data_IF_342110710332
#
_entry.id   IF_342110710332
#
_cell.length_a   1.000
_cell.length_b   1.000
_cell.length_c   1.000
_cell.angle_alpha   90.00
_cell.angle_beta   90.00
_cell.angle_gamma   90.00
#
_symmetry.space_group_name_H-M   'P 1'
#
loop_
_entity.id
_entity.type
_entity.pdbx_description
1 polymer ?
#
# COMPACT_ATOMS: atom_id res chain seq x y z
N UNK A 1 -37.95 13.47 79.24
CA UNK A 1 -36.51 13.48 78.14
C UNK A 1 -36.15 12.69 76.97
N UNK A 2 -36.24 13.17 76.06
CA UNK A 2 -36.68 12.61 74.47
C UNK A 2 -35.52 12.63 74.09
N UNK A 3 -34.56 11.64 73.74
CA UNK A 3 -33.17 11.22 72.71
C UNK A 3 -33.79 11.01 71.78
N UNK A 4 -33.12 12.10 70.71
CA UNK A 4 -33.42 11.26 69.30
C UNK A 4 -32.21 10.89 68.92
N UNK A 5 -32.30 9.24 68.70
CA UNK A 5 -31.32 8.85 67.73
C UNK A 5 -31.51 8.95 65.79
N UNK A 6 -30.48 9.89 65.41
CA UNK A 6 -29.82 10.41 63.98
C UNK A 6 -29.50 8.89 63.21
N UNK A 7 -30.16 8.25 62.32
CA UNK A 7 -29.58 6.71 61.36
C UNK A 7 -28.67 7.72 60.63
N UNK A 8 -27.57 8.01 60.37
CA UNK A 8 -26.66 8.41 59.35
C UNK A 8 -26.73 7.09 58.12
N UNK A 9 -27.64 7.26 57.11
CA UNK A 9 -27.72 6.57 56.19
C UNK A 9 -26.04 6.79 54.86
N UNK A 10 -25.30 5.36 55.45
CA UNK A 10 -24.16 5.89 54.09
C UNK A 10 -24.88 5.28 52.63
N UNK A 11 -24.94 6.13 52.00
CA UNK A 11 -24.99 6.23 50.72
C UNK A 11 -23.96 5.24 49.83
N UNK A 12 -23.85 4.05 49.59
CA UNK A 12 -22.31 3.67 48.86
C UNK A 12 -22.99 4.14 47.42
N UNK A 13 -22.38 5.03 47.14
CA UNK A 13 -22.28 5.11 45.07
C UNK A 13 -21.34 4.06 44.11
N UNK A 14 -21.65 2.83 44.04
CA UNK A 14 -20.78 2.12 43.34
C UNK A 14 -20.43 3.08 42.29
N UNK A 15 -19.30 2.88 42.12
CA UNK A 15 -18.28 3.94 41.24
C UNK A 15 -17.88 2.94 39.72
N UNK A 16 -18.74 2.82 38.67
CA UNK A 16 -18.92 2.24 37.75
C UNK A 16 -17.58 2.31 37.29
N UNK A 17 -17.11 1.17 36.69
CA UNK A 17 -15.44 0.80 36.19
C UNK A 17 -15.86 1.94 34.87
N UNK A 18 -14.82 2.84 34.99
CA UNK A 18 -14.61 4.14 33.66
C UNK A 18 -14.02 2.95 32.63
N UNK A 19 -14.70 2.70 31.68
CA UNK A 19 -13.94 2.16 30.29
C UNK A 19 -12.86 2.81 29.95
N UNK A 20 -11.64 2.02 29.57
CA UNK A 20 -10.41 2.53 28.65
C UNK A 20 -10.91 3.59 27.45
N UNK A 21 -10.32 4.84 27.81
CA UNK A 21 -10.66 5.58 26.25
C UNK A 21 -9.99 4.88 25.00
N UNK A 22 -10.96 4.84 24.23
CA UNK A 22 -9.68 3.78 22.97
C UNK A 22 -9.61 5.43 22.37
N UNK A 23 -8.26 5.29 22.41
CA UNK A 23 -7.36 6.62 21.73
C UNK A 23 -7.71 6.38 20.27
N UNK A 24 -7.96 7.84 19.88
CA UNK A 24 -8.46 8.46 18.45
C UNK A 24 -7.11 7.81 17.46
N UNK A 25 -7.73 6.93 16.80
CA UNK A 25 -7.21 5.90 15.89
C UNK A 25 -6.73 7.11 14.69
N UNK A 26 -5.35 7.34 14.56
CA UNK A 26 -5.26 8.27 13.20
C UNK A 26 -5.77 7.99 12.10
N UNK A 27 -6.94 8.77 11.70
CA UNK A 27 -7.37 8.85 10.14
C UNK A 27 -5.72 8.84 9.07
N UNK A 28 -6.11 7.01 8.34
CA UNK A 28 -5.62 7.06 7.09
C UNK A 28 -5.43 7.72 6.82
N UNK A 29 -4.18 8.48 5.98
CA UNK A 29 -4.27 9.71 5.29
C UNK A 29 -5.26 9.70 4.09
N UNK A 30 -5.83 10.61 3.31
CA UNK A 30 -7.15 10.62 2.82
C UNK A 30 -6.49 9.93 1.12
N UNK A 31 -6.75 9.10 0.68
CA UNK A 31 -6.32 9.16 -1.05
C UNK A 31 -6.53 10.12 -1.86
N UNK A 32 -5.64 10.75 -2.09
CA UNK A 32 -5.00 11.60 -3.11
C UNK A 32 -5.35 11.75 -4.87
N UNK A 33 -4.83 10.35 -4.78
CA UNK A 33 -4.60 9.97 -6.32
C UNK A 33 -5.54 9.94 -6.99
N UNK A 34 -5.85 10.03 -8.62
CA UNK A 34 -6.71 10.03 -9.32
C UNK A 34 -6.00 9.29 -10.83
N UNK A 35 -7.19 8.22 -11.42
CA UNK A 35 -6.63 8.10 -12.50
C UNK A 35 -5.86 8.82 -13.63
N UNK A 36 -4.56 8.97 -14.00
CA UNK A 36 -4.10 9.69 -15.10
C UNK A 36 -3.98 8.57 -16.49
N UNK A 37 -4.73 9.12 -17.70
CA UNK A 37 -4.36 8.29 -18.80
C UNK A 37 -3.68 8.82 -20.08
N UNK A 38 -3.01 9.84 -19.55
CA UNK A 38 -2.28 11.00 -20.93
C UNK A 38 -0.89 10.40 -20.97
N UNK A 39 -0.62 9.38 -20.11
CA UNK A 39 0.84 8.65 -20.86
C UNK A 39 0.21 7.27 -20.87
N UNK A 40 -0.50 7.16 -21.39
CA UNK A 40 -1.37 5.70 -21.85
C UNK A 40 -0.68 5.16 -23.36
N UNK A 41 -0.48 4.06 -23.54
CA UNK A 41 0.30 3.69 -25.04
C UNK A 41 2.12 3.75 -24.59
N UNK A 42 2.97 4.42 -23.62
CA UNK A 42 3.77 4.18 -23.65
C UNK A 42 4.52 3.07 -23.07
N UNK A 43 5.72 2.20 -23.61
CA UNK A 43 6.14 1.33 -23.26
C UNK A 43 7.03 1.25 -21.76
N UNK A 44 6.32 0.19 -20.79
CA UNK A 44 7.22 -0.55 -19.72
C UNK A 44 8.48 0.12 -19.55
N UNK A 45 9.00 0.91 -18.77
CA UNK A 45 10.83 1.03 -18.66
C UNK A 45 11.67 -0.13 -18.81
N UNK A 46 12.43 -0.53 -19.50
CA UNK A 46 13.86 -1.50 -18.77
C UNK A 46 14.07 -1.05 -17.61
N UNK A 47 14.09 -2.10 -16.88
CA UNK A 47 14.95 -2.28 -15.72
C UNK A 47 14.71 -3.87 -14.85
N UNK A 48 16.23 -3.89 -14.25
CA UNK A 48 16.45 -4.97 -13.86
C UNK A 48 16.20 -4.91 -12.03
N UNK A 49 15.45 -5.66 -11.21
CA UNK A 49 14.68 -5.28 -9.90
C UNK A 49 15.73 -6.54 -9.53
N UNK A 50 16.01 -6.19 -7.93
CA UNK A 50 16.36 -7.26 -6.92
C UNK A 50 15.45 -7.66 -6.02
N UNK A 51 15.27 -8.88 -5.68
CA UNK A 51 14.81 -9.22 -4.21
C UNK A 51 15.76 -9.78 -3.26
N UNK A 52 14.91 -9.86 -1.96
CA UNK A 52 16.03 -10.42 -0.81
C UNK A 52 16.90 -11.78 -1.19
N UNK A 53 17.90 -11.97 -0.87
CA UNK A 53 18.54 -13.30 -1.31
C UNK A 53 19.22 -13.07 -2.93
N UNK A 54 19.09 -12.29 -3.06
CA UNK A 54 19.89 -12.28 -4.56
C UNK A 54 19.05 -12.61 -5.68
N UNK A 55 17.51 -12.57 -6.08
CA UNK A 55 16.79 -12.82 -6.90
C UNK A 55 16.76 -12.25 -8.01
N UNK A 56 16.60 -11.55 -9.20
CA UNK A 56 16.46 -10.83 -9.82
C UNK A 56 15.07 -11.06 -10.86
N UNK A 57 14.49 -10.06 -11.59
CA UNK A 57 13.17 -9.51 -12.39
C UNK A 57 13.71 -8.84 -13.18
N UNK A 58 13.49 -8.92 -14.53
CA UNK A 58 13.54 -7.70 -15.66
C UNK A 58 12.02 -7.17 -15.92
N UNK A 59 11.92 -6.11 -15.78
CA UNK A 59 10.15 -5.86 -16.24
C UNK A 59 10.33 -6.30 -17.47
N UNK A 60 11.03 -6.45 -18.11
CA UNK A 60 10.56 -6.22 -19.83
C UNK A 60 10.27 -8.35 -19.73
N UNK A 61 10.43 -9.10 -18.91
CA UNK A 61 10.41 -10.78 -18.78
C UNK A 61 8.88 -10.82 -17.94
N UNK A 62 8.05 -9.37 -17.54
CA UNK A 62 6.85 -10.00 -17.54
C UNK A 62 5.54 -9.13 -18.70
N UNK A 63 6.15 -9.33 -19.55
CA UNK A 63 5.21 -9.12 -20.59
C UNK A 63 4.67 -10.79 -20.72
N UNK A 64 2.97 -10.51 -21.23
CA UNK A 64 1.92 -11.48 -21.75
C UNK A 64 1.28 -11.24 -20.76
N UNK A 65 0.95 -11.20 -18.93
CA UNK A 65 0.16 -10.38 -18.75
C UNK A 65 0.09 -9.47 -18.18
N UNK A 66 -0.92 -8.55 -17.96
CA UNK A 66 -1.26 -7.21 -17.04
C UNK A 66 -0.56 -7.02 -15.76
N UNK A 67 0.25 -5.93 -15.67
CA UNK A 67 1.14 -5.66 -14.85
C UNK A 67 0.68 -4.14 -13.79
N UNK A 68 0.51 -4.48 -12.30
CA UNK A 68 0.58 -3.41 -11.80
C UNK A 68 1.37 -3.26 -10.78
N UNK A 69 2.13 -1.95 -11.55
CA UNK A 69 3.88 -1.79 -10.80
C UNK A 69 3.23 -0.77 -10.15
N UNK A 70 3.75 -1.10 -8.72
CA UNK A 70 3.61 0.09 -7.99
C UNK A 70 5.11 0.41 -6.88
N UNK A 71 5.76 1.59 -6.95
CA UNK A 71 6.91 2.27 -6.68
C UNK A 71 6.36 2.50 -5.35
N UNK A 72 7.09 2.59 -4.32
CA UNK A 72 6.85 2.50 -2.76
C UNK A 72 7.70 2.90 -1.97
N UNK A 73 8.35 3.28 -0.48
CA UNK A 73 9.31 3.31 0.12
C UNK A 73 8.67 2.86 1.34
N UNK A 74 9.48 2.64 2.41
CA UNK A 74 9.63 2.32 4.01
C UNK A 74 9.05 3.25 4.55
N UNK A 75 9.76 4.58 4.08
CA UNK A 75 9.54 5.77 4.74
C UNK A 75 8.26 7.03 4.03
N UNK A 76 7.53 6.22 3.03
CA UNK A 76 6.36 7.09 2.26
C UNK A 76 4.88 6.27 3.15
N UNK A 77 4.60 7.54 4.02
CA UNK A 77 3.21 7.34 4.99
C UNK A 77 1.91 6.71 3.81
N UNK A 78 2.17 7.15 2.79
CA UNK A 78 0.97 7.40 1.74
C UNK A 78 0.79 5.26 1.56
N UNK A 79 2.45 5.25 1.05
CA UNK A 79 2.30 3.77 0.63
C UNK A 79 1.88 2.76 1.05
N UNK A 80 2.90 2.99 2.77
CA UNK A 80 2.36 2.04 3.57
C UNK A 80 1.11 1.99 3.69
N UNK A 81 0.21 3.12 4.20
CA UNK A 81 -1.20 2.61 4.04
C UNK A 81 -1.63 1.98 3.15
N UNK A 82 -1.51 1.86 1.86
CA UNK A 82 -2.23 1.21 0.92
C UNK A 82 -1.61 -0.39 0.56
N UNK A 83 -0.32 -0.47 1.61
CA UNK A 83 0.32 -2.11 1.11
C UNK A 83 -0.89 -2.95 1.44
N UNK A 84 -1.59 -3.03 2.56
CA UNK A 84 -2.56 -4.50 2.77
C UNK A 84 -3.58 -4.13 1.90
N UNK A 85 -3.79 -3.18 1.00
CA UNK A 85 -4.90 -3.19 0.02
C UNK A 85 -4.57 -3.56 -1.11
N UNK A 86 -3.59 -3.40 -1.54
CA UNK A 86 -2.44 -4.44 -2.70
C UNK A 86 -2.34 -5.35 -2.40
N UNK A 87 -2.21 -5.81 -1.10
CA UNK A 87 -1.60 -7.29 -0.79
C UNK A 87 -3.01 -7.96 -1.25
N UNK A 88 -4.03 -7.46 -0.54
CA UNK A 88 -5.85 -8.29 -0.91
C UNK A 88 -5.88 -7.80 -2.27
N UNK A 89 -5.35 -7.18 -3.47
CA UNK A 89 -5.71 -6.88 -4.59
C UNK A 89 -4.76 -8.22 -5.09
N UNK A 90 -3.67 -8.38 -4.85
CA UNK A 90 -2.84 -9.11 -5.33
C UNK A 90 -3.21 -10.84 -5.56
N UNK A 91 -4.31 -11.18 -4.07
CA UNK A 91 -5.09 -12.23 -4.04
C UNK A 91 -6.09 -12.40 -4.78
N UNK A 92 -7.16 -11.01 -5.11
CA UNK A 92 -8.02 -11.22 -5.52
C UNK A 92 -7.95 -11.13 -7.07
N UNK A 93 -7.11 -10.98 -7.62
CA UNK A 93 -6.49 -11.16 -9.14
C UNK A 93 -5.64 -12.04 -9.32
N UNK A 94 -5.59 -12.78 -8.78
CA UNK A 94 -4.26 -13.90 -8.60
C UNK A 94 -4.37 -14.89 -10.35
N UNK A 95 -3.46 -14.38 -11.14
CA UNK A 95 -3.34 -15.60 -12.24
C UNK A 95 -3.61 -14.58 -13.00
N UNK A 96 -4.41 -13.35 -13.03
CA UNK A 96 -4.84 -12.42 -14.00
C UNK A 96 -4.00 -11.21 -13.99
N UNK A 97 -3.73 -10.72 -12.73
CA UNK A 97 -2.36 -9.64 -12.87
C UNK A 97 -1.39 -9.59 -12.08
N UNK A 98 -0.43 -9.49 -12.55
CA UNK A 98 0.58 -9.30 -11.45
C UNK A 98 0.95 -7.96 -10.77
N UNK A 99 0.65 -8.67 -9.57
CA UNK A 99 0.87 -6.92 -8.98
C UNK A 99 2.61 -6.79 -8.25
N UNK A 100 3.09 -5.83 -8.79
CA UNK A 100 4.80 -6.04 -8.61
C UNK A 100 4.92 -4.92 -7.28
N UNK A 101 5.34 -4.72 -6.18
CA UNK A 101 5.25 -3.62 -5.67
C UNK A 101 7.25 -3.62 -5.35
N UNK A 102 7.81 -2.30 -5.88
CA UNK A 102 9.04 -2.16 -5.92
C UNK A 102 9.46 -1.13 -4.67
N UNK A 103 10.21 -1.53 -4.06
CA UNK A 103 10.91 -0.17 -3.41
C UNK A 103 11.85 0.32 -3.89
N UNK A 104 11.77 1.90 -3.33
CA UNK A 104 12.46 2.82 -3.72
C UNK A 104 13.81 3.24 -2.79
N UNK A 105 13.74 2.34 -1.68
CA UNK A 105 14.32 2.48 -0.08
C UNK A 105 16.08 2.00 -0.91
N UNK A 106 17.16 3.04 -1.16
CA UNK A 106 18.44 3.23 -1.04
C UNK A 106 19.03 1.89 -0.28
N UNK A 107 18.80 1.57 0.69
CA UNK A 107 19.40 0.26 1.62
C UNK A 107 18.91 -0.93 1.64
N UNK A 108 17.85 -0.79 0.44
CA UNK A 108 17.23 -2.10 0.05
C UNK A 108 16.77 -3.22 1.34
N UNK A 109 17.58 -4.71 1.55
CA UNK A 109 17.44 -5.75 2.12
C UNK A 109 16.53 -4.64 3.53
N UNK A 110 17.56 -4.31 3.98
CA UNK A 110 18.15 -3.87 5.71
C UNK A 110 16.69 -2.99 5.80
N UNK A 111 15.64 -2.40 4.61
CA UNK A 111 14.49 -1.78 4.87
C UNK A 111 13.26 -2.35 5.21
N UNK A 112 13.69 -3.41 3.28
CA UNK A 112 12.27 -4.13 2.77
C UNK A 112 11.95 -5.41 3.81
N UNK A 113 12.98 -6.09 4.20
CA UNK A 113 12.69 -7.37 4.82
C UNK A 113 12.10 -7.07 5.96
N UNK A 114 12.74 -6.29 7.15
CA UNK A 114 11.78 -5.88 8.65
C UNK A 114 11.04 -5.70 8.22
N UNK A 115 9.93 -4.80 6.95
CA UNK A 115 8.64 -4.17 6.78
C UNK A 115 7.93 -5.42 6.73
N UNK A 116 8.42 -5.97 5.37
CA UNK A 116 7.41 -7.19 5.43
C UNK A 116 6.89 -8.26 6.71
N UNK A 117 8.50 -8.49 7.40
CA UNK A 117 8.14 -9.42 8.94
C UNK A 117 7.31 -9.24 9.61
N UNK A 118 7.06 -7.91 9.81
CA UNK A 118 5.99 -7.41 10.92
C UNK A 118 4.82 -7.00 10.16
N UNK A 119 4.56 -6.96 8.86
CA UNK A 119 3.14 -7.30 8.19
C UNK A 119 2.99 -8.77 7.59
N UNK A 120 1.52 -8.80 7.67
CA UNK A 120 1.04 -9.61 6.83
C UNK A 120 0.65 -9.37 5.42
N UNK A 121 2.02 -9.49 4.56
CA UNK A 121 1.58 -9.39 2.98
C UNK A 121 2.42 -10.13 2.33
N UNK A 122 1.94 -11.12 2.53
CA UNK A 122 2.65 -12.86 1.67
C UNK A 122 1.77 -12.54 0.36
N UNK A 123 1.00 -11.65 0.02
CA UNK A 123 0.61 -12.07 -1.54
C UNK A 123 1.41 -10.85 -2.43
N UNK A 124 2.44 -9.89 -2.09
CA UNK A 124 3.10 -8.97 -2.93
C UNK A 124 4.37 -9.58 -2.41
N UNK A 125 4.55 -9.22 -3.75
CA UNK A 125 6.59 -9.76 -3.91
C UNK A 125 7.53 -8.75 -3.46
N UNK A 126 8.87 -8.69 -3.05
CA UNK A 126 9.55 -7.74 -2.49
C UNK A 126 10.64 -7.13 -3.57
N UNK A 127 10.20 -7.09 -4.05
CA UNK A 127 11.48 -6.15 -5.25
C UNK A 127 11.48 -5.00 -5.32
N UNK A 128 12.78 -4.83 -5.20
CA UNK A 128 13.66 -3.76 -4.71
C UNK A 128 14.51 -3.15 -6.29
N UNK A 129 14.39 -1.16 -6.26
CA UNK A 129 15.09 -0.71 -6.91
C UNK A 129 16.36 -0.06 -6.77
N UNK A 130 16.81 -0.17 -5.36
CA UNK A 130 18.04 0.55 -5.10
C UNK A 130 19.18 1.74 -5.94
N UNK A 131 18.76 1.75 -7.06
CA UNK A 131 19.82 2.35 -7.62
C UNK A 131 18.93 3.21 -8.29
N UNK A 132 17.36 3.20 -8.13
CA UNK A 132 15.97 4.54 -8.61
C UNK A 132 16.01 4.66 -9.88
N UNK A 133 16.17 3.67 -10.60
CA UNK A 133 16.44 3.36 -12.33
C UNK A 133 15.18 3.73 -12.39
N UNK A 134 14.16 2.89 -12.03
CA UNK A 134 12.65 3.40 -12.37
C UNK A 134 11.80 4.99 -11.66
N UNK A 135 12.41 5.00 -10.37
CA UNK A 135 12.22 6.69 -10.62
C UNK A 135 12.62 8.21 -11.64
N UNK A 136 14.16 7.44 -11.81
CA UNK A 136 14.53 8.57 -12.97
C UNK A 136 13.41 7.90 -14.34
N UNK A 137 13.49 6.98 -15.00
CA UNK A 137 12.60 6.19 -15.60
C UNK A 137 11.21 7.47 -16.00
N UNK A 138 10.83 7.58 -14.59
CA UNK A 138 9.15 8.11 -14.73
C UNK A 138 9.59 9.63 -14.30
N UNK A 139 10.89 10.35 -14.80
CA UNK A 139 10.71 11.81 -14.72
C UNK A 139 11.70 12.13 -13.16
N UNK A 140 12.35 11.96 -12.63
CA UNK A 140 13.32 12.03 -11.76
C UNK A 140 12.31 12.62 -10.21
N UNK A 141 12.69 11.80 -9.47
CA UNK A 141 11.60 12.47 -8.38
C UNK A 141 10.26 12.08 -8.32
N UNK A 142 10.00 11.10 -8.71
CA UNK A 142 8.14 10.69 -9.05
C UNK A 142 7.83 10.77 -7.19
N UNK A 143 6.86 11.47 -7.47
CA UNK A 143 5.88 11.41 -5.60
C UNK A 143 5.46 10.33 -5.74
N UNK A 144 6.13 9.55 -4.75
CA UNK A 144 5.87 8.16 -3.98
C UNK A 144 4.61 8.23 -3.54
N UNK A 145 2.81 7.49 -3.09
CA UNK A 145 3.18 6.05 -4.10
C UNK A 145 3.11 6.51 -5.64
N UNK A 146 3.78 5.97 -6.96
CA UNK A 146 3.23 6.00 -8.38
C UNK A 146 2.78 4.23 -8.34
N UNK A 147 1.88 4.25 -8.81
CA UNK A 147 1.43 3.09 -9.53
C UNK A 147 0.70 3.09 -10.93
N UNK A 148 1.62 2.55 -11.78
CA UNK A 148 1.13 2.31 -13.16
C UNK A 148 0.29 0.97 -13.50
N UNK A 149 -0.46 1.11 -14.33
CA UNK A 149 -1.58 -0.35 -15.09
C UNK A 149 -0.75 -0.20 -16.65
N UNK A 150 -0.18 -1.86 -16.67
CA UNK A 150 0.62 -2.26 -18.21
C UNK A 150 -0.62 -3.49 -18.23
N UNK A 151 -0.46 -3.32 -19.64
CA UNK A 151 -1.56 -4.37 -20.43
C UNK A 151 -0.76 -5.72 -20.98
N UNK A 152 -0.82 -6.57 -21.40
CA UNK A 152 -0.54 -7.85 -21.75
C UNK A 152 1.06 -8.00 -22.83
N UNK A 153 0.94 -6.24 -23.49
CA UNK A 153 1.89 -5.97 -24.22
C UNK A 153 3.04 -5.59 -23.61
N UNK A 154 2.94 -4.14 -22.40
CA UNK A 154 3.62 -3.58 -21.60
C UNK A 154 3.68 -2.47 -21.80
N UNK A 155 1.75 -1.91 -22.56
CA UNK A 155 1.69 -0.62 -22.57
C UNK A 155 0.86 -0.08 -21.44
N UNK A 156 1.60 0.98 -20.70
CA UNK A 156 0.81 1.77 -20.28
C UNK A 156 -0.56 1.81 -20.35
N UNK A 157 -1.50 1.90 -19.58
CA UNK A 157 -3.15 1.84 -19.72
C UNK A 157 -3.06 3.14 -18.93
N UNK A 158 -2.62 3.49 -18.21
CA UNK A 158 -2.95 4.67 -16.53
C UNK A 158 -1.81 4.37 -16.01
N UNK A 159 -2.26 5.65 -14.80
CA UNK A 159 -1.31 5.60 -13.41
C UNK A 159 -1.91 6.18 -12.67
N UNK A 160 -1.32 6.45 -11.90
CA UNK A 160 -1.84 6.80 -10.43
C UNK A 160 -0.83 7.54 -9.72
N UNK A 161 -0.66 8.76 -9.13
CA UNK A 161 0.12 9.60 -8.17
C UNK A 161 -0.24 9.83 -7.00
N UNK A 162 0.36 9.49 -5.75
CA UNK A 162 -0.22 9.59 -4.39
C UNK A 162 -0.95 8.36 -4.13
N UNK A 163 -1.61 8.35 -2.57
CA UNK A 163 -2.11 7.09 -2.27
C UNK A 163 -3.44 7.11 -2.83
N UNK A 164 -3.70 6.03 -3.48
CA UNK A 164 -5.10 5.47 -4.04
C UNK A 164 -5.81 4.45 -2.86
N UNK A 165 -7.48 4.49 -3.12
CA UNK A 165 -8.41 3.46 -2.42
C UNK A 165 -8.11 2.38 -3.71
N UNK A 166 -7.52 0.66 -3.19
CA UNK A 166 -7.21 0.06 -3.94
C UNK A 166 -8.19 -0.95 -3.82
N UNK A 167 -9.04 -1.06 -2.68
CA UNK A 167 -10.45 -1.45 -2.47
C UNK A 167 -11.90 -0.80 -3.04
N UNK A 168 -11.79 0.25 -3.47
CA UNK A 168 -12.78 0.71 -3.94
C UNK A 168 -13.11 0.01 -5.44
N UNK A 169 -14.41 0.47 -5.40
CA UNK A 169 -15.29 -0.34 -6.88
C UNK A 169 -14.23 0.26 -7.87
N UNK A 170 -14.34 1.98 -8.02
CA UNK A 170 -13.64 2.40 -9.22
C UNK A 170 -12.08 1.82 -9.66
N UNK A 171 -11.10 1.34 -8.49
CA UNK A 171 -10.15 0.44 -8.83
C UNK A 171 -10.44 -0.22 -9.78
N UNK A 172 -11.68 -1.45 -9.02
CA UNK A 172 -11.46 -2.70 -9.39
C UNK A 172 -12.20 -2.56 -10.98
N UNK A 173 -12.72 -1.57 -11.31
CA UNK A 173 -13.53 -1.42 -12.69
C UNK A 173 -12.25 -0.78 -13.49
N UNK A 174 -11.58 -0.17 -12.86
CA UNK A 174 -10.32 0.61 -13.72
C UNK A 174 -9.20 -0.42 -14.00
N UNK A 175 -8.88 -1.61 -13.29
CA UNK A 175 -8.27 -2.86 -13.65
C UNK A 175 -8.78 -4.00 -14.75
N UNK A 176 -10.19 -4.15 -14.36
CA UNK A 176 -10.93 -5.10 -15.24
C UNK A 176 -10.87 -4.90 -16.70
N UNK A 177 -11.14 -3.26 -16.90
CA UNK A 177 -11.14 -2.38 -18.05
C UNK A 177 -9.84 -3.21 -18.79
N UNK A 178 -9.10 -3.24 -18.44
CA UNK A 178 -7.36 -3.62 -19.10
C UNK A 178 -7.23 -4.84 -19.19
N UNK A 179 -7.97 -6.14 -18.26
CA UNK A 179 -7.77 -7.30 -18.58
C UNK A 179 -8.01 -8.09 -19.63
#
# INVERSE_FOLDING_TARGET
MLGALLLGGCDRQSAEPAQPAEAPQAAAPAATGTIDRSFAGRIMPAADLTAPGGATLSLAATRGKPVLLNLWATWCVPCVTEMPLLNQLAADYDGRLAVLTVSEDLQGEEKVVPFFEQRDLANLPRWMDEKNDLAVAFGGGAALPLTVLYDAQGREVWRVIGGYDWAGATARQAIDSAL
#
